data_IF_476221434495
#
_entry.id   IF_476221434495
#
_cell.length_a   1.000
_cell.length_b   1.000
_cell.length_c   1.000
_cell.angle_alpha   90.00
_cell.angle_beta   90.00
_cell.angle_gamma   90.00
#
_symmetry.space_group_name_H-M   'P 1'
#
loop_
_entity.id
_entity.type
_entity.pdbx_description
1 polymer ?
#
# COMPACT_ATOMS: atom_id res chain seq x y z
N UNK A 1 -23.85 6.78 0.72
CA UNK A 1 -22.58 6.82 1.31
C UNK A 1 -21.70 5.86 0.58
N UNK A 2 -20.64 6.31 0.68
CA UNK A 2 -19.21 5.79 0.05
C UNK A 2 -18.85 4.26 0.87
N UNK A 3 -19.09 3.49 -0.19
CA UNK A 3 -18.80 1.80 -0.01
C UNK A 3 -17.32 1.53 0.54
N UNK A 4 -16.40 2.57 0.39
CA UNK A 4 -14.86 2.56 1.20
C UNK A 4 -15.66 3.07 2.89
N UNK A 5 -16.10 4.04 2.86
CA UNK A 5 -16.81 4.33 4.11
C UNK A 5 -17.52 3.50 5.28
N UNK A 6 -18.09 2.57 4.11
CA UNK A 6 -18.65 1.61 5.07
C UNK A 6 -17.69 0.12 5.45
N UNK A 7 -16.32 0.28 4.69
CA UNK A 7 -16.08 -0.92 4.70
C UNK A 7 -15.03 -0.64 6.31
N UNK A 8 -14.32 1.00 5.95
CA UNK A 8 -13.60 1.50 6.93
C UNK A 8 -14.57 1.13 8.78
N UNK A 9 -16.05 1.65 8.80
CA UNK A 9 -17.06 1.61 9.55
C UNK A 9 -16.99 -0.14 10.13
N UNK A 10 -17.04 -0.68 9.43
CA UNK A 10 -17.41 -1.69 9.49
C UNK A 10 -16.09 -2.36 10.39
N UNK A 11 -14.93 -2.36 10.00
CA UNK A 11 -13.41 -2.34 10.22
C UNK A 11 -13.41 -2.13 11.64
N UNK A 12 -13.86 -0.85 12.43
CA UNK A 12 -13.50 -0.25 13.50
C UNK A 12 -14.36 -0.51 14.15
N UNK A 13 -16.09 -1.29 13.65
CA UNK A 13 -17.00 -1.64 14.97
C UNK A 13 -16.39 -3.39 15.19
N UNK A 14 -15.64 -4.01 13.98
CA UNK A 14 -15.27 -4.92 14.60
C UNK A 14 -14.20 -5.27 15.72
N UNK A 15 -13.12 -4.29 15.81
CA UNK A 15 -12.30 -3.96 16.33
C UNK A 15 -12.81 -3.27 17.86
N UNK A 16 -14.15 -3.07 18.20
CA UNK A 16 -14.56 -2.71 19.70
C UNK A 16 -13.93 -1.36 19.86
N UNK A 17 -13.45 -0.77 18.72
CA UNK A 17 -13.14 0.63 19.44
C UNK A 17 -13.65 1.51 21.08
N UNK A 18 -14.75 0.96 20.95
CA UNK A 18 -15.92 1.40 22.13
C UNK A 18 -14.89 0.90 23.89
N UNK A 19 -14.36 -0.41 23.03
CA UNK A 19 -13.80 -0.85 24.43
C UNK A 19 -12.27 -0.48 24.43
N UNK A 20 -12.07 0.77 24.44
CA UNK A 20 -10.33 0.89 23.95
C UNK A 20 -9.90 0.95 22.92
N UNK A 21 -8.70 1.27 23.10
CA UNK A 21 -7.70 1.02 21.95
C UNK A 21 -6.09 0.70 22.55
N UNK A 22 -5.83 -0.78 22.04
CA UNK A 22 -4.64 -0.81 22.37
C UNK A 22 -3.42 -0.94 21.04
N UNK A 23 -2.03 -1.43 21.17
CA UNK A 23 -1.06 -1.45 20.27
C UNK A 23 -1.51 -2.31 19.46
N UNK A 24 -1.42 -3.52 19.93
CA UNK A 24 -1.91 -4.40 18.86
C UNK A 24 -3.77 -4.32 17.89
N UNK A 25 -4.58 -3.67 18.41
CA UNK A 25 -5.37 -3.51 18.13
C UNK A 25 -5.29 -2.37 17.15
N UNK A 26 -4.75 -1.72 17.08
CA UNK A 26 -4.05 -0.59 15.93
C UNK A 26 -3.44 -1.23 14.79
N UNK A 27 -2.56 -1.80 15.66
CA UNK A 27 -1.99 -3.02 13.98
C UNK A 27 -2.74 -3.30 13.26
N UNK A 28 -3.89 -4.29 13.74
CA UNK A 28 -4.57 -5.59 13.09
C UNK A 28 -5.81 -4.14 12.38
N UNK A 29 -6.37 -3.67 12.59
CA UNK A 29 -6.92 -2.20 12.28
C UNK A 29 -6.43 -1.62 10.98
N UNK A 30 -5.10 -1.03 11.10
CA UNK A 30 -4.49 -0.95 9.66
C UNK A 30 -4.17 -1.79 8.83
N UNK A 31 -3.43 -2.75 9.05
CA UNK A 31 -3.78 -4.28 8.37
C UNK A 31 -4.89 -4.15 7.54
N UNK A 32 -6.26 -4.32 8.35
CA UNK A 32 -7.54 -5.20 7.63
C UNK A 32 -8.20 -3.63 6.20
N UNK A 33 -7.56 -2.39 6.81
CA UNK A 33 -7.95 -0.76 5.88
C UNK A 33 -7.15 -1.36 4.76
N UNK A 34 -6.06 -2.03 4.66
CA UNK A 34 -5.35 -1.90 3.53
C UNK A 34 -4.19 -1.29 3.09
N UNK A 35 -4.09 -1.46 1.88
CA UNK A 35 -2.43 -0.77 1.22
C UNK A 35 -2.21 0.06 2.11
N UNK A 36 -3.18 1.89 2.02
CA UNK A 36 -2.94 3.02 2.20
C UNK A 36 -2.40 3.05 3.56
N UNK A 37 -3.47 2.28 4.52
CA UNK A 37 -3.13 2.62 6.05
C UNK A 37 -1.98 1.94 6.41
N UNK A 38 -1.59 0.32 5.83
CA UNK A 38 0.02 -0.41 6.19
C UNK A 38 1.00 0.54 5.81
N UNK A 39 0.76 1.28 4.73
CA UNK A 39 1.87 2.53 4.48
C UNK A 39 2.25 3.89 5.66
N UNK A 40 1.04 3.79 5.82
CA UNK A 40 0.76 5.29 6.98
C UNK A 40 1.53 4.52 8.07
N UNK A 41 0.98 3.08 8.72
CA UNK A 41 1.52 2.72 9.88
C UNK A 41 2.91 2.70 9.58
N UNK A 42 3.32 2.06 8.48
CA UNK A 42 4.98 1.91 8.43
C UNK A 42 5.83 3.16 8.73
N UNK A 43 5.25 4.23 8.59
CA UNK A 43 5.78 5.24 8.70
C UNK A 43 5.47 5.98 9.97
N UNK A 44 4.42 6.04 10.56
CA UNK A 44 4.09 5.92 11.79
C UNK A 44 4.83 5.10 12.66
N UNK A 45 5.45 4.06 12.88
CA UNK A 45 6.59 3.57 13.29
C UNK A 45 7.45 3.93 13.36
N UNK A 46 8.24 4.62 12.75
CA UNK A 46 9.24 5.47 12.92
C UNK A 46 9.34 7.04 13.54
N UNK A 47 8.01 7.32 14.43
CA UNK A 47 7.95 8.81 14.84
C UNK A 47 7.65 8.32 16.24
N UNK A 48 8.57 8.00 16.97
CA UNK A 48 8.02 8.12 18.38
C UNK A 48 7.86 8.92 19.13
N UNK A 49 8.17 10.58 18.76
CA UNK A 49 8.00 11.59 18.89
C UNK A 49 6.55 11.96 19.28
N UNK A 50 5.83 11.51 17.78
CA UNK A 50 4.23 11.24 17.76
C UNK A 50 3.46 10.09 18.68
N UNK A 51 3.90 8.88 18.47
CA UNK A 51 3.23 7.75 19.21
C UNK A 51 4.34 7.67 20.72
N UNK A 52 3.26 6.84 21.54
CA UNK A 52 4.09 5.64 22.86
C UNK A 52 4.97 4.78 21.65
N UNK A 53 5.92 4.60 22.43
CA UNK A 53 6.96 3.39 22.10
C UNK A 53 6.30 2.46 22.09
N UNK A 54 5.30 1.90 22.38
CA UNK A 54 4.52 0.47 22.68
C UNK A 54 4.37 0.23 21.48
N UNK A 55 3.27 1.29 20.68
CA UNK A 55 2.48 1.58 19.17
C UNK A 55 3.65 1.43 18.60
N UNK A 56 4.98 2.02 18.15
CA UNK A 56 5.76 2.09 17.16
C UNK A 56 6.50 0.73 17.06
N UNK A 57 6.91 -0.11 18.06
CA UNK A 57 7.22 -1.00 17.65
C UNK A 57 5.87 -2.44 17.62
N UNK A 58 4.70 -1.97 18.19
CA UNK A 58 4.03 -2.94 16.76
C UNK A 58 3.47 -2.20 15.94
N UNK A 59 3.28 -1.19 14.93
CA UNK A 59 3.63 -1.26 13.75
C UNK A 59 4.61 -1.38 13.52
N UNK A 60 5.54 -1.43 13.96
CA UNK A 60 6.51 -1.92 12.99
C UNK A 60 6.86 -3.74 12.26
N UNK A 61 5.97 -4.44 13.00
CA UNK A 61 5.32 -5.90 12.61
C UNK A 61 4.38 -5.44 11.58
N UNK A 62 3.69 -4.50 10.46
CA UNK A 62 3.21 -4.53 9.45
C UNK A 62 4.13 -4.78 8.43
N UNK A 63 4.30 -5.88 7.82
CA UNK A 63 4.65 -6.46 7.20
C UNK A 63 4.22 -6.29 5.72
N UNK A 64 5.94 -5.90 4.82
CA UNK A 64 5.68 -6.09 3.71
C UNK A 64 5.60 -7.02 2.68
N UNK A 65 5.97 -8.22 3.22
CA UNK A 65 5.69 -10.02 2.79
C UNK A 65 4.60 -10.07 2.22
N UNK A 66 4.25 -9.21 1.19
CA UNK A 66 2.50 -9.92 0.29
C UNK A 66 3.07 -10.45 -0.94
N UNK A 67 1.98 -11.22 -1.28
CA UNK A 67 2.00 -12.40 -2.24
C UNK A 67 2.08 -11.36 -3.87
N UNK A 68 3.20 -11.82 -4.51
CA UNK A 68 3.19 -10.96 -5.44
C UNK A 68 2.25 -11.19 -6.47
N UNK A 69 2.06 -9.99 -7.37
CA UNK A 69 1.15 -10.08 -8.19
C UNK A 69 1.53 -11.36 -9.47
N UNK A 70 0.60 -12.24 -10.34
CA UNK A 70 1.04 -12.63 -10.92
C UNK A 70 1.91 -11.79 -12.03
N UNK A 71 2.50 -12.67 -13.01
CA UNK A 71 3.55 -12.25 -13.99
C UNK A 71 2.54 -11.19 -15.41
N UNK A 72 1.65 -11.77 -15.70
CA UNK A 72 0.31 -11.19 -16.63
C UNK A 72 -0.03 -10.17 -15.87
N UNK A 73 -0.06 -9.47 -14.59
CA UNK A 73 -0.59 -8.19 -14.20
C UNK A 73 0.49 -7.33 -14.25
N UNK A 74 1.68 -7.56 -13.85
CA UNK A 74 2.87 -7.42 -14.29
C UNK A 74 3.10 -6.35 -15.57
N UNK A 75 2.88 -7.17 -16.47
CA UNK A 75 3.03 -7.15 -18.01
C UNK A 75 1.85 -6.05 -18.26
N UNK A 76 0.47 -6.07 -18.15
CA UNK A 76 -0.51 -5.34 -18.05
C UNK A 76 -0.33 -3.56 -17.86
N UNK A 77 0.08 -3.81 -16.34
CA UNK A 77 -0.07 -2.55 -15.50
C UNK A 77 1.67 -1.84 -16.13
N UNK A 78 2.62 -2.23 -16.93
CA UNK A 78 3.79 -1.88 -17.58
C UNK A 78 3.07 -1.23 -19.05
N UNK A 79 2.65 -1.81 -19.56
CA UNK A 79 1.80 -2.06 -20.92
C UNK A 79 0.92 -0.47 -20.92
N UNK A 80 -0.10 -0.70 -19.86
CA UNK A 80 -0.76 0.14 -19.67
C UNK A 80 -0.35 1.88 -18.93
N UNK A 81 1.20 1.69 -18.52
CA UNK A 81 1.45 2.45 -18.24
C UNK A 81 2.39 3.39 -19.28
N UNK A 82 2.88 2.82 -20.07
CA UNK A 82 3.52 2.93 -21.45
C UNK A 82 2.69 3.76 -22.53
N UNK A 83 1.23 3.11 -22.59
CA UNK A 83 1.01 3.23 -23.97
C UNK A 83 1.09 2.19 -24.96
N UNK A 84 1.85 1.26 -24.67
CA UNK A 84 2.22 0.48 -25.66
C UNK A 84 3.16 -0.87 -25.22
N UNK A 85 3.26 -2.36 -25.55
CA UNK A 85 4.71 -3.56 -25.36
C UNK A 85 5.52 -3.03 -24.71
N UNK A 86 5.86 -3.28 -23.08
CA UNK A 86 6.80 -3.52 -22.72
C UNK A 86 7.90 -4.13 -23.24
N UNK A 87 8.11 -5.14 -24.32
CA UNK A 87 8.79 -5.95 -24.93
C UNK A 87 9.24 -4.63 -26.14
N UNK A 88 8.91 -3.74 -26.61
CA UNK A 88 9.47 -2.53 -27.05
C UNK A 88 10.59 -1.64 -26.44
N UNK A 89 10.34 -1.93 -25.21
CA UNK A 89 11.74 -1.19 -24.64
C UNK A 89 12.45 -2.26 -23.79
N UNK A 90 12.39 -3.38 -23.35
CA UNK A 90 12.95 -4.03 -22.25
C UNK A 90 13.08 -5.99 -23.49
N UNK A 91 13.99 -6.43 -23.62
CA UNK A 91 14.89 -7.55 -24.13
C UNK A 91 14.18 -8.56 -23.03
N UNK A 92 14.03 -8.25 -21.59
CA UNK A 92 13.30 -8.97 -20.78
C UNK A 92 13.07 -8.89 -19.18
N UNK A 93 12.05 -9.03 -19.03
CA UNK A 93 11.65 -8.84 -17.91
C UNK A 93 11.62 -10.41 -16.78
N UNK A 94 12.56 -10.22 -15.89
CA UNK A 94 11.84 -11.64 -14.89
C UNK A 94 10.97 -11.77 -14.14
N UNK A 95 10.53 -12.85 -14.43
CA UNK A 95 9.29 -13.68 -13.92
C UNK A 95 9.14 -13.16 -12.88
N UNK A 96 10.17 -13.51 -11.71
CA UNK A 96 10.09 -13.74 -10.29
C UNK A 96 10.41 -12.00 -9.57
N UNK A 97 9.72 -11.59 -8.64
CA UNK A 97 10.41 -10.47 -8.10
C UNK A 97 11.58 -10.68 -7.40
N UNK A 98 12.58 -9.14 -7.06
CA UNK A 98 13.43 -9.30 -6.29
C UNK A 98 12.65 -9.32 -4.97
N UNK A 99 11.75 -8.51 -4.83
CA UNK A 99 10.84 -7.91 -3.78
C UNK A 99 9.10 -7.30 -3.89
N UNK A 100 8.32 -8.04 -3.05
CA UNK A 100 7.13 -7.87 -3.34
C UNK A 100 6.76 -6.82 -2.13
N UNK A 101 5.85 -5.71 -2.10
CA UNK A 101 5.60 -5.06 -0.91
C UNK A 101 4.01 -4.51 -1.48
N UNK A 102 3.46 -3.53 -0.20
CA UNK A 102 1.95 -3.42 -0.06
C UNK A 102 1.45 -2.81 -1.32
N UNK A 103 2.37 -2.04 -2.20
CA UNK A 103 1.85 -1.24 -2.54
C UNK A 103 2.11 -1.21 -4.37
N UNK A 104 3.73 -2.28 -4.17
CA UNK A 104 4.47 -2.35 -5.27
C UNK A 104 5.42 -3.23 -5.41
N UNK A 105 5.27 -3.96 -6.55
CA UNK A 105 6.79 -4.77 -6.63
C UNK A 105 8.13 -5.00 -7.37
N UNK A 106 8.89 -5.44 -7.38
CA UNK A 106 10.29 -4.70 -8.21
C UNK A 106 10.94 -6.29 -8.76
N UNK A 107 11.28 -5.97 -10.35
CA UNK A 107 11.81 -7.07 -10.93
C UNK A 107 13.36 -6.41 -11.65
N UNK A 108 13.77 -7.38 -11.81
CA UNK A 108 15.06 -7.14 -12.88
C UNK A 108 14.78 -7.37 -14.37
N UNK A 109 15.29 -6.19 -14.58
CA UNK A 109 15.01 -6.25 -16.46
C UNK A 109 16.28 -6.24 -17.15
N UNK A 110 16.38 -6.40 -18.16
CA UNK A 110 17.29 -5.82 -19.48
C UNK A 110 16.87 -5.13 -20.48
N UNK A 111 17.18 -3.70 -20.44
CA UNK A 111 16.61 -3.06 -21.67
C UNK A 111 17.22 -3.75 -23.17
N UNK A 112 16.08 -3.36 -24.00
CA UNK A 112 16.93 -3.63 -25.52
C UNK A 112 18.57 -2.84 -25.58
N UNK A 113 18.73 -2.07 -25.11
CA UNK A 113 20.35 -1.32 -25.29
C UNK A 113 21.40 -2.17 -24.37
N UNK A 114 20.86 -3.23 -23.85
CA UNK A 114 21.37 -4.77 -22.89
C UNK A 114 22.13 -3.81 -21.63
N UNK A 115 21.54 -2.76 -21.21
CA UNK A 115 21.60 -2.42 -19.68
C UNK A 115 20.81 -3.19 -19.00
N UNK A 116 21.47 -3.57 -17.50
CA UNK A 116 20.67 -4.19 -16.69
C UNK A 116 19.86 -2.98 -15.37
N UNK A 117 18.93 -3.21 -15.08
CA UNK A 117 18.05 -2.27 -14.70
C UNK A 117 16.81 -3.05 -13.60
N UNK A 118 16.42 -2.33 -13.12
CA UNK A 118 15.11 -2.52 -11.66
C UNK A 118 14.14 -2.02 -12.10
N UNK A 119 13.34 -2.22 -12.17
CA UNK A 119 11.67 -2.07 -12.66
C UNK A 119 11.02 -2.19 -11.58
N UNK A 120 10.02 -0.92 -10.91
CA UNK A 120 9.44 -1.32 -9.58
C UNK A 120 7.86 -0.57 -10.41
N UNK A 121 6.98 -1.82 -9.85
CA UNK A 121 5.76 -1.81 -10.70
C UNK A 121 4.69 -1.71 -9.54
N UNK A 122 4.33 -0.79 -9.58
CA UNK A 122 2.85 -0.68 -8.67
C UNK A 122 1.62 -2.02 -8.63
N UNK A 123 1.04 -1.76 -7.94
CA UNK A 123 0.42 -3.17 -7.57
C UNK A 123 -1.24 -2.11 -8.73
N UNK A 124 -1.66 -3.37 -9.26
CA UNK A 124 -2.93 -2.59 -10.33
C UNK A 124 -4.02 -1.92 -9.57
N UNK A 125 -4.55 -0.99 -9.48
CA UNK A 125 -6.12 -0.42 -8.95
C UNK A 125 -5.17 0.18 -7.69
N UNK A 126 -3.80 0.26 -7.24
CA UNK A 126 -3.35 0.74 -6.17
C UNK A 126 -3.61 2.57 -6.12
N UNK A 127 -3.54 2.96 -7.49
CA UNK A 127 -3.36 4.32 -7.55
C UNK A 127 -4.75 5.51 -6.91
N UNK A 128 -5.85 4.32 -7.28
CA UNK A 128 -7.22 4.41 -7.41
C UNK A 128 -7.95 4.61 -6.00
N UNK A 129 -7.35 3.66 -4.71
CA UNK A 129 -7.52 2.81 -4.03
C UNK A 129 -6.65 4.32 -2.45
N UNK A 130 -5.67 4.46 -3.23
CA UNK A 130 -4.98 5.22 -2.28
C UNK A 130 -5.54 6.84 -1.90
N UNK A 131 -5.65 6.94 -3.51
CA UNK A 131 -6.71 8.52 -4.17
C UNK A 131 -8.00 8.49 -2.97
N UNK A 132 -8.49 7.48 -3.32
CA UNK A 132 -10.21 7.48 -2.36
C UNK A 132 -9.76 7.75 -1.26
N UNK A 133 -8.34 6.91 -0.28
CA UNK A 133 -8.89 6.78 0.91
C UNK A 133 -8.12 7.90 1.54
N UNK A 134 -7.30 8.96 0.63
CA UNK A 134 -6.37 10.04 0.80
C UNK A 134 -7.47 11.41 0.47
N UNK A 135 -8.51 10.88 0.11
CA UNK A 135 -9.79 12.32 -0.05
C UNK A 135 -10.63 11.91 1.16
N UNK A 136 -10.80 10.98 1.74
CA UNK A 136 -11.44 10.51 2.74
C UNK A 136 -10.85 10.84 4.16
N UNK A 137 -9.15 10.56 4.08
CA UNK A 137 -8.50 11.42 5.45
C UNK A 137 -8.64 12.95 5.06
N UNK A 138 -8.74 13.47 4.21
CA UNK A 138 -8.53 15.10 3.66
C UNK A 138 -9.72 15.55 4.18
N UNK A 139 -11.13 14.91 4.02
CA UNK A 139 -11.98 15.40 4.47
C UNK A 139 -12.22 15.52 6.11
N UNK A 140 -11.91 14.47 6.87
CA UNK A 140 -12.14 14.12 7.91
C UNK A 140 -10.91 15.39 8.45
N UNK A 141 -10.09 15.78 8.07
CA UNK A 141 -9.04 16.70 8.63
C UNK A 141 -10.12 17.83 8.51
N UNK A 142 -10.06 18.00 7.33
CA UNK A 142 -11.14 19.63 7.10
C UNK A 142 -12.00 19.77 7.64
N UNK A 143 -12.83 18.67 8.44
CA UNK A 143 -14.01 18.84 8.71
C UNK A 143 -13.92 18.83 10.88
N UNK A 144 -12.72 18.25 10.82
CA UNK A 144 -12.10 18.65 12.28
C UNK A 144 -11.50 20.02 12.41
N UNK A 145 -10.75 20.39 11.40
CA UNK A 145 -10.05 21.68 11.58
C UNK A 145 -11.43 22.75 11.36
N UNK A 146 -12.28 22.81 11.13
CA UNK A 146 -13.69 23.63 11.01
C UNK A 146 -14.14 23.57 12.49
N UNK A 147 -14.11 22.69 13.57
CA UNK A 147 -14.68 22.60 14.91
C UNK A 147 -13.81 23.32 15.41
#
# INVERSE_FOLDING_TARGET
MDSRLKEMTAVLKKYKLTHGLTPEKFRLILQELGPTYIKLGQIMSLHSDILPKEYCEELMKLCSDVEPMPFEQVEAVIDASFGYSWKDVFASIDKKPLGAASIAQVHRATLKTGEQVVVKVQRKGIHEVMSKDMALLHKAVSYTHLR
#
